data_IF_038671397432
#
_entry.id   IF_038671397432
#
_cell.length_a   1.000
_cell.length_b   1.000
_cell.length_c   1.000
_cell.angle_alpha   90.00
_cell.angle_beta   90.00
_cell.angle_gamma   90.00
#
_symmetry.space_group_name_H-M   'P 1'
#
loop_
_entity.id
_entity.type
_entity.pdbx_description
1 polymer ?
#
# COMPACT_ATOMS: atom_id res chain seq x y z
N UNK A 1 3.30 10.02 9.81
CA UNK A 1 4.27 10.32 8.77
C UNK A 1 3.87 10.04 7.73
N UNK A 2 4.14 11.16 6.80
CA UNK A 2 3.11 11.79 5.87
C UNK A 2 3.25 10.76 4.38
N UNK A 3 1.93 10.81 3.93
CA UNK A 3 1.76 10.05 2.94
C UNK A 3 2.65 11.04 1.60
N UNK A 4 2.98 12.31 1.78
CA UNK A 4 3.48 12.97 1.73
C UNK A 4 5.20 12.30 0.97
N UNK A 5 5.55 11.92 2.13
CA UNK A 5 7.32 11.29 1.32
C UNK A 5 6.84 9.84 0.88
N UNK A 6 5.70 9.04 0.81
CA UNK A 6 5.42 7.88 0.07
C UNK A 6 4.89 7.97 -1.40
N UNK A 7 4.65 9.91 -1.36
CA UNK A 7 3.87 10.58 -2.89
C UNK A 7 5.19 10.70 -3.88
N UNK A 8 6.42 11.64 -2.77
CA UNK A 8 7.84 11.74 -3.57
C UNK A 8 8.53 10.45 -4.04
N UNK A 9 8.65 9.47 -3.12
CA UNK A 9 9.17 8.03 -3.13
C UNK A 9 8.79 7.26 -4.73
N UNK A 10 7.26 7.23 -4.61
CA UNK A 10 6.62 6.83 -5.83
C UNK A 10 6.91 7.15 -6.82
N UNK A 11 6.52 8.67 -6.99
CA UNK A 11 6.77 9.29 -7.89
C UNK A 11 8.19 8.85 -8.63
N UNK A 12 9.04 9.03 -8.14
CA UNK A 12 11.11 8.81 -9.06
C UNK A 12 10.75 7.37 -9.73
N UNK A 13 9.65 6.57 -9.98
CA UNK A 13 9.43 5.27 -10.21
C UNK A 13 8.69 5.28 -11.64
N UNK A 14 8.78 4.72 -12.79
CA UNK A 14 7.77 4.64 -14.21
C UNK A 14 6.68 3.29 -13.58
N UNK A 15 5.74 3.31 -14.23
CA UNK A 15 4.29 2.50 -14.19
C UNK A 15 5.11 0.55 -14.53
N UNK A 16 6.52 0.96 -15.14
CA UNK A 16 7.32 -0.13 -15.62
C UNK A 16 7.78 -0.96 -15.01
N UNK A 17 8.62 -0.08 -13.71
CA UNK A 17 9.95 -0.33 -12.80
C UNK A 17 9.54 -0.99 -11.53
N UNK A 18 8.61 -1.91 -11.43
CA UNK A 18 8.09 -2.31 -10.39
C UNK A 18 8.24 -4.03 -10.40
N UNK A 19 8.59 -4.56 -9.07
CA UNK A 19 8.83 -6.54 -9.09
C UNK A 19 7.96 -6.52 -7.91
N UNK A 20 7.05 -7.90 -8.26
CA UNK A 20 6.00 -8.75 -7.47
C UNK A 20 7.72 -9.29 -6.75
N UNK A 21 7.82 -9.09 -5.15
CA UNK A 21 8.54 -10.02 -4.54
C UNK A 21 7.95 -11.70 -4.40
N UNK A 22 6.84 -12.02 -4.57
CA UNK A 22 6.33 -13.26 -4.72
C UNK A 22 5.70 -13.57 -6.43
N UNK A 23 5.25 -14.29 -6.56
CA UNK A 23 4.62 -15.04 -7.59
C UNK A 23 3.05 -13.84 -8.12
N UNK A 24 3.36 -13.22 -9.35
CA UNK A 24 2.38 -12.00 -9.54
C UNK A 24 0.74 -12.80 -9.38
N UNK A 25 0.84 -13.92 -10.32
CA UNK A 25 -0.59 -14.32 -9.91
C UNK A 25 -0.99 -15.04 -8.73
N UNK A 26 -0.19 -15.46 -7.71
CA UNK A 26 -0.32 -15.61 -6.07
C UNK A 26 -1.02 -14.06 -5.56
N UNK A 27 -0.23 -13.46 -5.50
CA UNK A 27 -0.49 -11.88 -5.13
C UNK A 27 -1.84 -11.44 -6.01
N UNK A 28 -1.97 -11.41 -6.74
CA UNK A 28 -3.37 -11.03 -7.54
C UNK A 28 -4.33 -11.62 -7.56
N UNK A 29 -4.01 -13.04 -7.06
CA UNK A 29 -5.88 -14.11 -6.65
C UNK A 29 -5.80 -13.43 -5.20
N UNK A 30 -4.84 -13.11 -4.43
CA UNK A 30 -4.78 -13.15 -3.44
C UNK A 30 -5.70 -11.88 -2.91
N UNK A 31 -5.48 -10.69 -3.39
CA UNK A 31 -6.17 -9.52 -3.49
C UNK A 31 -7.08 -9.18 -4.30
N UNK A 32 -7.45 -10.16 -5.36
CA UNK A 32 -8.56 -9.94 -6.50
C UNK A 32 -8.72 -9.20 -7.00
N UNK A 33 -7.44 -8.45 -7.48
CA UNK A 33 -7.15 -7.63 -7.74
C UNK A 33 -6.47 -8.05 -9.62
N UNK A 34 -6.39 -6.88 -10.64
CA UNK A 34 -5.80 -7.41 -11.90
C UNK A 34 -4.33 -6.51 -11.62
N UNK A 35 -3.13 -6.80 -12.54
CA UNK A 35 -2.26 -6.16 -12.88
C UNK A 35 -2.08 -4.09 -12.68
N UNK A 36 -3.26 -4.01 -13.75
CA UNK A 36 -3.40 -3.12 -14.01
C UNK A 36 -4.15 -1.94 -12.58
N UNK A 37 -5.35 -2.98 -12.15
CA UNK A 37 -5.82 -2.11 -10.79
C UNK A 37 -4.51 -1.57 -9.71
N UNK A 38 -3.13 -3.13 -9.64
CA UNK A 38 -2.47 -2.66 -8.81
C UNK A 38 -1.55 -1.36 -8.79
N UNK A 39 -1.34 -1.31 -10.14
CA UNK A 39 -0.72 -0.59 -11.16
C UNK A 39 -1.24 1.14 -10.59
N UNK A 40 -2.11 1.03 -11.08
CA UNK A 40 -3.18 2.51 -10.55
C UNK A 40 -2.89 2.47 -9.11
N UNK A 41 -2.88 1.99 -7.89
CA UNK A 41 -3.44 2.21 -6.85
C UNK A 41 -1.64 2.88 -6.79
N UNK A 42 -0.77 1.91 -7.11
CA UNK A 42 0.51 1.97 -6.84
C UNK A 42 1.07 3.46 -7.04
N UNK A 43 0.64 4.18 -8.46
CA UNK A 43 1.25 5.62 -9.01
C UNK A 43 0.12 6.62 -9.24
N UNK A 44 -1.12 5.82 -8.74
CA UNK A 44 -2.17 7.38 -8.82
C UNK A 44 -2.31 7.60 -7.20
N UNK A 45 -2.13 6.70 -6.00
CA UNK A 45 -2.43 7.05 -4.96
C UNK A 45 -3.74 7.55 -4.27
N UNK A 46 -5.00 7.91 -5.17
CA UNK A 46 -6.26 7.68 -5.50
C UNK A 46 -6.52 7.39 -4.19
N UNK A 47 -6.25 6.13 -3.79
CA UNK A 47 -7.44 5.48 -2.51
C UNK A 47 -6.18 5.62 -1.23
N UNK A 48 -5.28 5.93 -1.73
CA UNK A 48 -4.01 6.12 -0.06
C UNK A 48 -4.55 6.97 0.69
N UNK A 49 -4.80 6.00 2.19
CA UNK A 49 -5.46 6.73 3.49
C UNK A 49 -4.68 6.61 4.21
N UNK A 50 -3.29 6.04 4.09
CA UNK A 50 -2.55 5.75 5.11
C UNK A 50 -1.24 5.20 4.79
N UNK A 51 0.39 5.35 5.36
CA UNK A 51 1.12 5.05 5.39
C UNK A 51 1.79 4.45 6.22
N UNK A 52 2.61 3.28 6.71
CA UNK A 52 3.55 2.98 8.07
C UNK A 52 4.66 2.77 7.34
N UNK A 53 5.78 3.21 8.11
CA UNK A 53 7.29 2.87 7.39
C UNK A 53 7.25 1.99 8.67
N UNK A 54 8.16 0.90 8.45
CA UNK A 54 8.08 -0.03 9.04
C UNK A 54 9.85 -0.30 8.77
N UNK A 55 11.18 -0.45 9.40
CA UNK A 55 12.22 -0.93 9.71
C UNK A 55 12.40 -2.21 9.96
N UNK A 56 12.73 -3.68 9.18
CA UNK A 56 12.72 -4.84 9.43
C UNK A 56 14.09 -5.34 8.68
N UNK A 57 15.00 -6.18 9.38
CA UNK A 57 16.23 -5.98 8.95
C UNK A 57 17.03 -5.73 8.49
N UNK A 58 17.26 -4.16 8.91
CA UNK A 58 17.90 -3.06 8.04
C UNK A 58 16.99 -2.50 6.94
N UNK A 59 16.60 -2.96 6.28
CA UNK A 59 15.21 -2.90 4.98
C UNK A 59 14.54 -2.18 5.50
N UNK A 60 14.13 -0.92 5.09
CA UNK A 60 12.81 0.01 4.72
C UNK A 60 11.89 -0.44 4.11
N UNK A 61 10.46 -0.68 5.02
CA UNK A 61 9.19 -1.05 4.66
C UNK A 61 8.01 0.01 4.59
N UNK A 62 7.37 0.05 3.43
CA UNK A 62 6.56 0.76 3.20
C UNK A 62 4.97 0.23 3.55
N UNK A 63 4.16 -0.02 4.52
CA UNK A 63 2.53 -0.61 4.29
C UNK A 63 1.63 0.54 3.69
N UNK A 64 1.02 0.73 2.53
CA UNK A 64 0.63 1.64 1.98
C UNK A 64 -1.12 1.18 1.90
N UNK A 65 -1.78 1.65 2.52
CA UNK A 65 -3.19 1.26 2.93
C UNK A 65 -4.58 2.21 1.63
N UNK A 66 -5.17 1.15 0.93
CA UNK A 66 -5.88 1.55 -0.13
C UNK A 66 -7.15 1.30 0.86
N UNK A 67 -7.67 2.77 0.54
CA UNK A 67 -9.31 2.45 0.94
C UNK A 67 -10.39 2.95 -0.05
N UNK A 68 -11.02 1.87 -0.58
CA UNK A 68 -12.16 1.97 -1.64
C UNK A 68 -13.22 2.51 -0.86
N UNK A 69 -13.44 1.67 0.35
CA UNK A 69 -14.49 2.01 0.85
C UNK A 69 -14.87 1.85 2.11
N UNK A 70 -16.21 1.45 2.81
CA UNK A 70 -16.49 1.29 4.55
C UNK A 70 -15.65 -0.09 4.49
N UNK A 71 -16.10 -0.78 3.35
CA UNK A 71 -15.93 -2.51 3.69
C UNK A 71 -14.74 -3.09 2.52
N UNK A 72 -13.91 -2.64 1.64
CA UNK A 72 -12.89 -2.82 0.87
C UNK A 72 -11.56 -1.68 1.24
N UNK A 73 -10.63 -2.47 1.33
CA UNK A 73 -9.62 -1.20 0.85
C UNK A 73 -8.42 -2.47 0.70
N UNK A 74 -7.00 -2.32 0.33
CA UNK A 74 -5.47 -3.16 -0.03
C UNK A 74 -4.54 -2.75 0.65
N UNK A 75 -3.83 -3.49 1.14
CA UNK A 75 -2.50 -2.93 1.74
C UNK A 75 -1.23 -3.78 0.55
N UNK A 76 -0.68 -2.59 0.62
CA UNK A 76 0.70 -3.30 -0.21
C UNK A 76 2.44 -2.76 0.54
N UNK A 77 3.16 -4.11 0.84
CA UNK A 77 3.60 -4.11 1.42
C UNK A 77 4.99 -3.55 0.17
N UNK A 78 5.94 -2.27 0.52
CA UNK A 78 6.42 -2.43 -0.66
C UNK A 78 7.63 -2.15 0.32
N UNK A 79 9.25 -2.21 -0.51
CA UNK A 79 10.70 -1.85 -0.08
C UNK A 79 10.99 -1.20 -1.16
N UNK A 80 11.64 -0.46 -1.05
CA UNK A 80 12.64 0.07 -1.89
C UNK A 80 14.28 0.00 -1.73
N UNK A 81 15.29 -0.89 -2.54
CA UNK A 81 16.33 -0.88 -3.05
C UNK A 81 16.72 -0.69 -4.06
N UNK A 82 17.23 -1.25 -5.04
CA UNK A 82 17.37 -1.04 -6.08
C UNK A 82 16.05 -0.57 -7.22
N UNK A 83 15.44 -1.27 -6.85
CA UNK A 83 13.98 -0.96 -7.62
C UNK A 83 12.23 -1.51 -6.79
N UNK A 84 11.70 -0.69 -7.03
CA UNK A 84 9.93 -0.91 -6.17
C UNK A 84 9.76 -2.28 -6.13
N UNK A 85 9.81 -2.81 -4.99
CA UNK A 85 9.54 -4.42 -4.78
C UNK A 85 8.23 -4.61 -3.84
N UNK A 86 7.11 -5.30 -4.43
CA UNK A 86 6.03 -5.46 -3.87
C UNK A 86 6.24 -6.82 -3.23
N UNK A 87 7.03 -6.51 -2.18
CA UNK A 87 6.97 -7.86 -1.04
C UNK A 87 5.61 -8.36 -0.65
N UNK A 88 4.87 -8.08 -0.64
CA UNK A 88 2.98 -8.65 -0.66
C UNK A 88 2.36 -7.86 -0.11
N UNK A 89 1.09 -8.35 -0.82
CA UNK A 89 -0.38 -7.72 -0.54
C UNK A 89 -1.07 -8.73 -0.07
N UNK A 90 -2.54 -7.89 0.57
CA UNK A 90 -3.29 -8.12 1.16
C UNK A 90 -4.74 -7.51 1.34
N UNK A 91 -6.09 -8.00 1.09
CA UNK A 91 -7.09 -7.48 0.90
C UNK A 91 -7.38 -6.38 2.41
N UNK A 92 -8.21 -5.69 2.76
CA UNK A 92 -8.58 -5.24 4.07
C UNK A 92 -9.90 -5.73 4.01
N UNK A 93 -10.69 -6.16 4.73
CA UNK A 93 -12.00 -6.54 4.84
C UNK A 93 -12.97 -5.47 5.86
N UNK A 94 -13.67 -5.07 5.82
CA UNK A 94 -15.02 -4.50 6.95
C UNK A 94 -14.13 -4.49 8.32
N UNK A 95 -14.18 -5.32 9.24
CA UNK A 95 -13.44 -5.85 10.60
C UNK A 95 -12.63 -5.16 10.89
N UNK A 96 -11.20 -5.34 9.40
CA UNK A 96 -9.86 -4.76 9.82
C UNK A 96 -9.93 -3.05 9.54
N UNK A 97 -10.99 -2.78 8.08
CA UNK A 97 -11.28 -1.34 8.02
C UNK A 97 -11.60 -0.53 9.45
N UNK A 98 -12.58 -1.18 9.87
CA UNK A 98 -13.55 -0.45 11.40
C UNK A 98 -11.94 -0.79 12.33
N UNK A 99 -11.41 -1.50 12.63
CA UNK A 99 -10.13 -1.11 13.78
C UNK A 99 -9.47 -0.30 13.11
N UNK A 100 -8.97 0.06 11.85
CA UNK A 100 -8.32 0.86 11.75
C UNK A 100 -9.00 2.26 11.73
N UNK A 101 -10.07 2.70 11.36
CA UNK A 101 -10.82 3.52 11.52
C UNK A 101 -11.22 4.46 13.51
N UNK A 102 -11.73 3.24 13.64
CA UNK A 102 -11.34 3.76 14.95
C UNK A 102 -10.32 4.15 15.97
N UNK A 103 -9.09 3.43 15.56
CA UNK A 103 -7.72 3.41 15.95
C UNK A 103 -6.80 4.79 15.49
N UNK A 104 -7.06 4.67 14.22
CA UNK A 104 -6.00 5.73 13.48
C UNK A 104 -7.26 6.48 12.78
N UNK A 105 -8.19 6.59 12.04
CA UNK A 105 -8.94 8.00 11.33
C UNK A 105 -9.23 8.84 12.61
N UNK A 106 -9.66 8.59 13.73
CA UNK A 106 -10.01 9.58 14.85
C UNK A 106 -9.09 10.43 14.96
N UNK A 107 -7.62 10.00 15.20
CA UNK A 107 -6.50 10.87 15.12
C UNK A 107 -5.60 11.52 14.06
N UNK A 108 -6.49 11.69 13.55
CA UNK A 108 -6.26 12.59 11.94
C UNK A 108 -6.83 13.78 11.76
N UNK A 109 -7.80 13.99 12.50
CA UNK A 109 -8.37 15.57 13.02
C UNK A 109 -7.90 16.55 13.99
N UNK A 110 -6.73 15.92 14.64
CA UNK A 110 -6.16 16.94 15.16
C UNK A 110 -5.09 17.28 15.41
N UNK A 111 -4.61 18.16 14.36
CA UNK A 111 -3.07 18.80 14.05
C UNK A 111 -3.44 19.96 13.64
#
# INVERSE_FOLDING_TARGET
MEIKEAKELLEKYSKEDFEFGKLEKYLLNRIKATKEEVVEDLFSLKNLKFVEKQRVNKELRYALFYVYSKRKGRVYIITIRDRLRVITAYPLGRKTLSKYNKKRFKNLEIQ
#
